data_IF_345346035786
#
_entry.id   IF_345346035786
#
_cell.length_a   1.000
_cell.length_b   1.000
_cell.length_c   1.000
_cell.angle_alpha   90.00
_cell.angle_beta   90.00
_cell.angle_gamma   90.00
#
_symmetry.space_group_name_H-M   'P 1'
#
loop_
_entity.id
_entity.type
_entity.pdbx_description
1 polymer ?
#
# COMPACT_ATOMS: atom_id res chain seq x y z
N UNK A 1 1.03 8.88 -3.08
CA UNK A 1 0.58 8.04 -2.33
C UNK A 1 1.54 6.81 -1.94
N UNK A 2 1.93 5.94 -2.71
CA UNK A 2 2.69 5.25 -2.54
C UNK A 2 4.35 5.36 -1.72
N UNK A 3 4.68 6.45 -2.02
CA UNK A 3 5.63 6.43 -0.99
C UNK A 3 5.38 6.91 0.59
N UNK A 4 4.32 7.59 0.87
CA UNK A 4 3.44 8.07 1.62
C UNK A 4 3.19 6.96 2.76
N UNK A 5 3.50 5.00 1.49
CA UNK A 5 3.15 4.02 2.34
C UNK A 5 4.45 3.50 2.59
N UNK A 6 5.64 3.65 1.55
CA UNK A 6 6.84 3.10 2.16
C UNK A 6 7.87 3.41 2.88
N UNK A 7 7.18 4.47 3.18
CA UNK A 7 8.21 5.21 4.35
C UNK A 7 6.85 6.09 5.34
N UNK A 8 6.62 5.20 6.38
CA UNK A 8 6.02 5.57 7.49
C UNK A 8 6.42 6.64 8.73
N UNK A 9 7.55 7.03 8.33
CA UNK A 9 8.34 7.92 9.33
C UNK A 9 7.62 9.67 8.48
N UNK A 10 7.74 9.34 7.16
CA UNK A 10 7.61 11.00 6.56
C UNK A 10 6.33 11.05 6.59
N UNK A 11 6.23 12.47 6.91
CA UNK A 11 5.03 13.27 6.82
C UNK A 11 4.81 13.86 5.44
N UNK A 12 4.24 13.88 4.77
CA UNK A 12 3.89 14.13 3.36
C UNK A 12 2.69 15.03 3.16
N UNK A 13 2.79 16.23 2.57
CA UNK A 13 1.28 17.17 2.66
C UNK A 13 1.56 17.60 1.17
N UNK A 14 0.12 17.11 0.17
CA UNK A 14 0.32 17.93 -0.72
C UNK A 14 -0.76 18.76 -1.14
N UNK A 15 0.11 19.96 -1.34
CA UNK A 15 -1.62 21.33 -1.57
C UNK A 15 -1.05 22.07 -3.25
N UNK A 16 -2.41 22.74 -3.62
CA UNK A 16 -2.22 23.50 -4.59
C UNK A 16 -3.02 24.72 -4.35
N UNK A 17 -2.91 25.14 -4.40
CA UNK A 17 -2.98 26.77 -4.73
C UNK A 17 -3.81 27.24 -2.98
N UNK A 18 -2.23 26.88 -2.50
CA UNK A 18 -2.75 26.97 -0.47
C UNK A 18 -3.53 26.51 0.05
N UNK A 19 -4.50 25.46 -0.63
CA UNK A 19 -5.35 24.54 0.22
C UNK A 19 -4.34 23.19 0.14
N UNK A 20 -4.88 22.56 1.48
CA UNK A 20 -4.66 20.92 1.24
C UNK A 20 -5.06 20.07 0.62
N UNK A 21 -4.55 19.51 -0.47
CA UNK A 21 -5.43 18.33 -0.95
C UNK A 21 -5.29 17.00 -0.47
N UNK A 22 -4.12 17.03 0.16
CA UNK A 22 -4.05 15.63 0.58
C UNK A 22 -2.41 15.52 2.06
N UNK A 23 -2.49 14.89 3.24
CA UNK A 23 -1.56 14.78 4.37
C UNK A 23 -1.75 13.23 4.31
N UNK A 24 -0.42 12.61 4.76
CA UNK A 24 0.00 11.70 5.42
C UNK A 24 0.84 12.30 6.89
N UNK A 25 0.35 12.23 8.39
CA UNK A 25 0.87 11.85 9.14
C UNK A 25 2.66 11.20 9.33
N UNK A 26 3.25 11.49 10.40
CA UNK A 26 4.05 10.16 10.68
C UNK A 26 3.56 9.07 11.27
N UNK A 27 3.31 8.15 11.41
CA UNK A 27 2.89 6.91 11.63
C UNK A 27 3.91 5.43 11.98
N UNK A 28 4.38 4.66 12.79
CA UNK A 28 4.72 3.81 13.66
C UNK A 28 5.28 2.75 12.53
N UNK A 29 4.52 2.44 11.65
CA UNK A 29 4.96 1.08 10.91
C UNK A 29 4.03 1.36 9.34
N UNK A 30 4.87 0.13 8.47
CA UNK A 30 3.83 -0.01 7.18
C UNK A 30 2.09 -0.18 7.32
N UNK A 31 2.01 -1.04 8.25
CA UNK A 31 0.59 -1.63 8.15
C UNK A 31 -0.68 0.00 8.62
N UNK A 32 0.44 0.98 9.49
CA UNK A 32 -0.43 2.46 9.72
C UNK A 32 -0.63 3.13 8.83
N UNK A 33 0.75 2.85 7.78
CA UNK A 33 1.05 3.86 6.45
C UNK A 33 0.24 3.49 5.35
N UNK A 34 -0.02 2.52 5.11
CA UNK A 34 -0.69 1.72 4.30
C UNK A 34 -2.16 2.46 4.77
N UNK A 35 -2.89 1.75 5.95
CA UNK A 35 -3.92 2.07 6.19
C UNK A 35 -4.58 3.56 6.27
N UNK A 36 -3.82 4.57 6.53
CA UNK A 36 -3.67 6.17 6.35
C UNK A 36 -4.39 6.30 4.58
N UNK A 37 -3.37 5.67 3.82
CA UNK A 37 -3.52 5.89 2.76
C UNK A 37 -4.89 5.15 2.02
N UNK A 38 -5.59 3.88 2.38
CA UNK A 38 -6.62 3.27 1.54
C UNK A 38 -8.03 3.48 2.43
N UNK A 39 -7.89 3.71 3.80
CA UNK A 39 -8.67 3.62 5.08
C UNK A 39 -9.01 2.64 5.67
N UNK A 40 -10.06 2.60 6.98
CA UNK A 40 -9.91 1.08 7.69
C UNK A 40 -10.71 0.72 7.52
N UNK A 41 -11.78 0.77 6.03
CA UNK A 41 -12.77 0.09 5.69
C UNK A 41 -11.58 -1.59 4.60
N UNK A 42 -11.25 -1.09 3.94
CA UNK A 42 -10.03 -1.72 3.24
C UNK A 42 -9.00 -2.21 3.77
N UNK A 43 -8.50 -1.96 4.97
CA UNK A 43 -7.71 -2.63 6.08
C UNK A 43 -8.08 -3.59 6.13
N UNK A 44 -9.56 -3.72 7.11
CA UNK A 44 -10.33 -4.57 7.95
C UNK A 44 -10.40 -5.75 7.06
N UNK A 45 -10.65 -5.67 5.88
CA UNK A 45 -10.90 -6.38 4.73
C UNK A 45 -9.47 -7.34 4.11
N UNK A 46 -8.14 -6.56 4.48
CA UNK A 46 -7.15 -7.35 4.35
C UNK A 46 -6.27 -8.23 5.12
N UNK A 47 -5.31 -8.82 5.30
CA UNK A 47 -4.66 -10.05 5.60
C UNK A 47 -3.07 -9.78 5.71
N UNK A 48 -2.20 -9.80 6.47
CA UNK A 48 -0.99 -9.64 6.18
C UNK A 48 -0.52 -10.64 6.03
N UNK A 49 0.71 -10.59 4.64
CA UNK A 49 1.70 -12.10 4.18
C UNK A 49 3.26 -11.48 4.39
N UNK A 50 3.81 -12.68 4.71
CA UNK A 50 5.18 -13.07 4.58
C UNK A 50 5.47 -13.94 3.82
N UNK A 51 6.60 -14.07 2.84
CA UNK A 51 7.29 -15.69 2.37
C UNK A 51 8.63 -15.10 1.70
N UNK A 52 9.59 -16.23 1.94
CA UNK A 52 10.70 -15.90 1.97
C UNK A 52 11.14 -17.08 0.90
N UNK A 53 11.59 -17.09 -0.05
CA UNK A 53 12.27 -17.89 -0.89
C UNK A 53 13.95 -18.05 -0.98
N UNK A 54 14.43 -18.59 -0.40
CA UNK A 54 15.65 -18.92 -0.37
C UNK A 54 16.37 -19.00 -1.54
N UNK A 55 15.88 -19.73 -2.46
CA UNK A 55 16.89 -19.29 -4.16
C UNK A 55 16.01 -19.04 -5.01
N UNK A 56 15.40 -17.38 -5.81
CA UNK A 56 17.40 -16.76 -5.66
C UNK A 56 16.69 -15.56 -4.66
N UNK A 57 16.47 -16.19 -3.14
CA UNK A 57 17.09 -14.98 -1.97
C UNK A 57 15.90 -14.06 -2.08
N UNK A 58 14.62 -14.15 -2.14
CA UNK A 58 13.37 -13.27 -2.52
C UNK A 58 12.79 -13.54 -0.95
N UNK A 59 12.73 -11.85 -0.78
CA UNK A 59 11.60 -11.98 0.45
C UNK A 59 10.55 -10.66 -0.42
N UNK A 60 9.43 -11.46 0.12
CA UNK A 60 7.62 -10.75 0.23
C UNK A 60 7.17 -10.45 1.00
N UNK A 61 6.68 -9.43 1.82
CA UNK A 61 5.55 -9.39 2.18
C UNK A 61 4.70 -7.89 2.14
N UNK A 62 3.74 -8.15 2.64
CA UNK A 62 2.76 -6.86 2.84
C UNK A 62 1.58 -7.10 2.99
N UNK A 63 0.21 -6.91 2.17
CA UNK A 63 -1.21 -6.90 2.94
C UNK A 63 -1.80 -7.40 1.18
N UNK A 64 -3.16 -8.18 1.90
CA UNK A 64 -3.42 -8.81 0.62
C UNK A 64 -5.03 -9.03 0.92
N UNK A 65 -6.21 -8.64 0.08
CA UNK A 65 -7.26 -9.19 0.55
C UNK A 65 -7.19 -10.20 0.81
N UNK A 66 -8.53 -10.49 2.10
CA UNK A 66 -8.66 -12.00 2.51
C UNK A 66 -9.80 -12.26 1.71
N UNK A 67 -9.24 -13.97 1.62
CA UNK A 67 -10.34 -14.76 0.98
C UNK A 67 -11.68 -14.22 1.18
N UNK A 68 -12.91 -14.14 0.18
CA UNK A 68 -14.18 -14.06 0.15
C UNK A 68 -14.18 -12.36 0.95
N UNK A 69 -13.16 -11.73 0.36
CA UNK A 69 -13.40 -10.21 0.66
C UNK A 69 -14.21 -9.82 -0.27
N UNK A 70 -15.13 -8.76 0.01
CA UNK A 70 -16.04 -7.88 -0.88
C UNK A 70 -15.06 -7.02 -1.83
N UNK A 71 -15.39 -7.54 -3.54
CA UNK A 71 -14.61 -7.02 -3.95
C UNK A 71 -14.34 -6.02 -4.56
N UNK A 72 -15.42 -5.15 -4.30
CA UNK A 72 -15.96 -3.60 -4.20
C UNK A 72 -14.95 -2.75 -3.28
N UNK A 73 -14.58 -3.60 -2.73
CA UNK A 73 -13.79 -3.07 -1.11
C UNK A 73 -12.43 -2.68 -1.53
N UNK A 74 -12.10 -3.73 -2.05
CA UNK A 74 -10.70 -4.07 -2.08
C UNK A 74 -9.82 -4.97 -3.40
N UNK A 75 -10.96 -4.31 -4.18
CA UNK A 75 -10.24 -4.84 -6.19
C UNK A 75 -11.56 -3.71 -6.67
N UNK A 76 -10.43 -3.05 -7.34
CA UNK A 76 -11.10 -1.88 -8.56
C UNK A 76 -10.55 -2.34 -9.98
N UNK A 77 -11.13 -1.78 -11.14
CA UNK A 77 -10.56 -2.09 -12.23
C UNK A 77 -9.38 -1.43 -13.03
N UNK A 78 -9.04 -0.41 -11.81
CA UNK A 78 -8.00 0.42 -12.12
C UNK A 78 -6.92 0.07 -10.96
N UNK A 79 -5.47 -0.16 -11.02
CA UNK A 79 -4.46 -0.55 -10.59
C UNK A 79 -3.76 0.46 -9.15
N UNK A 80 -4.94 1.70 -9.21
CA UNK A 80 -4.88 2.62 -8.60
C UNK A 80 -4.52 2.85 -6.87
N UNK A 81 -5.06 1.62 -6.53
CA UNK A 81 -4.96 0.87 -5.37
C UNK A 81 -4.22 0.20 -4.95
N UNK A 82 -3.23 -0.47 -5.84
CA UNK A 82 -2.47 -1.80 -6.14
C UNK A 82 -0.94 -0.90 -5.66
N UNK A 83 -0.55 -1.44 -4.73
CA UNK A 83 0.89 -1.04 -4.21
C UNK A 83 2.18 -1.82 -4.31
N UNK A 84 2.87 -1.59 -5.46
CA UNK A 84 3.95 -2.79 -5.49
C UNK A 84 5.62 -1.73 -4.97
N UNK A 85 6.30 -2.57 -4.47
CA UNK A 85 7.27 -2.00 -3.82
C UNK A 85 8.96 -2.89 -4.38
N UNK A 86 9.73 -2.42 -4.62
CA UNK A 86 10.81 -4.04 -4.82
C UNK A 86 12.23 -2.38 -3.93
N UNK A 87 12.66 -3.33 -3.35
CA UNK A 87 13.62 -2.58 -2.27
C UNK A 87 13.30 -1.12 -1.81
N UNK A 88 12.41 -1.25 -1.35
CA UNK A 88 11.70 0.47 -0.52
C UNK A 88 11.08 1.34 -2.10
N UNK A 89 11.47 1.03 -3.18
CA UNK A 89 11.30 2.02 -4.50
C UNK A 89 9.95 1.43 -5.10
N UNK A 90 8.79 2.36 -5.36
CA UNK A 90 7.70 2.44 -5.78
C UNK A 90 7.24 1.86 -7.38
N UNK A 91 7.17 0.65 -7.67
CA UNK A 91 7.19 -0.01 -9.05
C UNK A 91 5.83 -0.34 -9.57
N UNK A 92 5.49 -0.15 -10.59
CA UNK A 92 4.25 -0.73 -11.89
C UNK A 92 4.49 -1.51 -12.35
N UNK A 93 4.44 -3.16 -12.12
CA UNK A 93 4.75 -3.90 -13.13
C UNK A 93 3.21 -4.72 -13.52
N UNK A 94 2.88 -4.23 -14.90
CA UNK A 94 1.62 -4.92 -15.54
C UNK A 94 1.34 -6.46 -15.45
N UNK A 95 2.65 -7.09 -15.52
CA UNK A 95 2.03 -8.93 -15.52
C UNK A 95 1.63 -8.77 -14.04
N UNK A 96 2.10 -8.47 -13.47
CA UNK A 96 1.67 -9.40 -11.51
C UNK A 96 0.10 -8.28 -11.27
N UNK A 97 0.01 -6.84 -11.93
CA UNK A 97 -1.00 -6.37 -11.33
C UNK A 97 -2.36 -6.20 -12.39
N UNK A 98 -1.95 -7.71 -13.19
CA UNK A 98 -3.28 -7.79 -13.81
C UNK A 98 -4.27 -9.22 -13.43
#
# INVERSE_FOLDING_TARGET
MAYGIIKPELRITFTHNKAIIWQKTRVADHKMAFMSVVGTAVMGSMVPFQHHCEDPEVFLSGFLPKPDSDHYLTSHSSADKSFMFINKRPVCQKEILK
#
